data_IF_732236691111
#
_entry.id   IF_732236691111
#
_cell.length_a   1.000
_cell.length_b   1.000
_cell.length_c   1.000
_cell.angle_alpha   90.00
_cell.angle_beta   90.00
_cell.angle_gamma   90.00
#
_symmetry.space_group_name_H-M   'P 1'
#
loop_
_entity.id
_entity.type
_entity.pdbx_description
1 polymer ?
#
# COMPACT_ATOMS: atom_id res chain seq x y z
N UNK A 1 -21.64 49.25 3.25
CA UNK A 1 -21.96 47.59 3.98
C UNK A 1 -20.51 47.36 4.71
N UNK A 2 -20.59 46.78 6.16
CA UNK A 2 -19.19 46.80 6.66
C UNK A 2 -18.51 45.43 6.31
N UNK A 3 -18.10 45.20 5.87
CA UNK A 3 -17.47 43.87 5.59
C UNK A 3 -17.50 43.35 6.90
N UNK A 4 -17.76 42.34 7.59
CA UNK A 4 -17.52 41.75 9.01
C UNK A 4 -16.91 40.42 8.85
N UNK A 5 -16.32 40.14 8.07
CA UNK A 5 -15.31 38.84 7.53
C UNK A 5 -14.25 38.64 8.62
N UNK A 6 -14.06 37.40 9.37
CA UNK A 6 -12.98 37.05 9.49
C UNK A 6 -11.84 36.37 8.93
N UNK A 7 -10.50 36.66 9.13
CA UNK A 7 -9.55 36.32 8.46
C UNK A 7 -8.57 35.14 9.62
N UNK A 8 -9.02 33.67 9.02
CA UNK A 8 -8.71 32.78 9.46
C UNK A 8 -6.98 31.94 8.83
N UNK A 9 -6.07 31.55 9.56
CA UNK A 9 -5.03 31.69 9.48
C UNK A 9 -4.88 29.69 9.14
N UNK A 10 -4.80 29.13 7.92
CA UNK A 10 -5.37 28.04 7.37
C UNK A 10 -3.33 27.32 7.08
N UNK A 11 -3.41 25.83 7.51
CA UNK A 11 -2.53 25.36 7.15
C UNK A 11 -2.91 23.64 6.67
N UNK A 12 -1.66 23.30 5.71
CA UNK A 12 -2.13 21.81 5.41
C UNK A 12 -1.42 20.94 5.98
N UNK A 13 -1.90 19.70 6.49
CA UNK A 13 -0.99 18.88 7.30
C UNK A 13 -0.27 18.60 7.07
N UNK A 14 1.40 18.66 7.24
CA UNK A 14 2.90 18.11 6.35
C UNK A 14 3.54 18.77 5.88
N UNK A 15 2.39 20.22 5.46
CA UNK A 15 3.11 21.35 4.69
C UNK A 15 3.65 22.52 5.86
N UNK A 16 4.75 23.05 5.06
CA UNK A 16 5.38 24.46 6.11
C UNK A 16 5.01 25.52 6.00
N UNK A 17 3.59 25.97 5.17
CA UNK A 17 3.22 27.09 4.43
C UNK A 17 1.83 27.56 5.41
N UNK A 18 1.24 28.35 5.72
CA UNK A 18 0.39 28.70 6.16
C UNK A 18 -0.32 29.53 5.19
N UNK A 19 -1.60 30.02 5.17
CA UNK A 19 -2.00 30.55 3.89
C UNK A 19 -3.50 31.19 4.85
N UNK A 20 -4.10 32.67 4.47
CA UNK A 20 -5.16 32.85 4.83
C UNK A 20 -6.65 32.89 3.89
N UNK A 21 -8.05 32.45 4.88
CA UNK A 21 -8.96 33.11 3.99
C UNK A 21 -10.06 33.48 4.78
N UNK A 22 -10.66 34.93 4.19
CA UNK A 22 -11.32 35.46 4.23
C UNK A 22 -12.54 34.97 4.25
N UNK A 23 -13.57 34.83 5.69
CA UNK A 23 -14.94 34.26 5.65
C UNK A 23 -16.18 35.17 6.74
N UNK A 24 -17.11 35.09 6.51
CA UNK A 24 -18.73 35.98 7.09
C UNK A 24 -19.03 34.73 8.50
N UNK A 25 -18.74 35.16 9.27
CA UNK A 25 -18.95 34.56 10.51
C UNK A 25 -20.33 33.89 11.03
N UNK A 26 -21.36 34.64 9.97
CA UNK A 26 -22.78 34.18 9.88
C UNK A 26 -22.70 32.68 8.53
N UNK A 27 -21.44 32.28 8.17
CA UNK A 27 -21.72 31.24 7.15
C UNK A 27 -20.83 29.56 7.64
N UNK A 28 -21.26 28.87 7.02
CA UNK A 28 -21.10 27.58 7.95
C UNK A 28 -19.64 26.73 7.71
N UNK A 29 -19.04 26.29 8.43
CA UNK A 29 -18.20 25.25 8.15
C UNK A 29 -17.72 24.51 6.77
N UNK A 30 -18.87 24.20 6.26
CA UNK A 30 -19.32 23.79 4.78
C UNK A 30 -18.55 24.98 3.38
N UNK A 31 -18.97 26.28 4.22
CA UNK A 31 -18.28 27.45 3.18
C UNK A 31 -16.71 27.54 3.38
N UNK A 32 -16.34 27.36 4.77
CA UNK A 32 -15.27 27.66 4.77
C UNK A 32 -14.45 26.51 3.76
N UNK A 33 -14.83 25.05 4.06
CA UNK A 33 -14.16 23.95 3.20
C UNK A 33 -14.03 24.72 1.57
N UNK A 34 -15.19 25.08 0.81
CA UNK A 34 -15.12 25.52 -0.50
C UNK A 34 -14.16 26.80 -0.71
N UNK A 35 -14.19 27.57 0.13
CA UNK A 35 -12.88 28.74 0.06
C UNK A 35 -11.52 28.35 0.29
N UNK A 36 -11.02 27.17 1.25
CA UNK A 36 -9.95 26.92 1.27
C UNK A 36 -9.61 25.72 0.25
N UNK A 37 -10.61 25.48 -0.33
CA UNK A 37 -10.27 24.60 -1.97
C UNK A 37 -10.13 25.23 -2.95
N UNK A 38 -10.95 26.90 -2.66
CA UNK A 38 -10.10 27.59 -3.72
C UNK A 38 -9.46 28.30 -3.71
N UNK A 39 -8.71 28.95 -2.81
CA UNK A 39 -7.60 29.37 -2.99
C UNK A 39 -6.25 28.28 -2.99
N UNK A 40 -6.30 27.23 -2.38
CA UNK A 40 -5.02 25.97 -2.66
C UNK A 40 -6.04 25.23 -3.97
N UNK A 41 -6.24 25.48 -5.20
CA UNK A 41 -6.89 24.98 -5.90
C UNK A 41 -6.25 23.96 -6.72
N UNK A 42 -4.70 24.35 -6.62
CA UNK A 42 -2.90 23.21 -6.93
C UNK A 42 -3.40 22.01 -6.34
N UNK A 43 -3.17 22.53 -4.82
CA UNK A 43 -3.09 21.50 -3.75
C UNK A 43 -3.92 20.30 -3.84
N UNK A 44 -5.56 20.63 -4.09
CA UNK A 44 -6.80 20.08 -3.70
C UNK A 44 -7.05 19.75 -5.10
N UNK A 45 -6.84 19.79 -6.36
CA UNK A 45 -7.04 20.03 -7.87
C UNK A 45 -8.56 18.56 -7.32
N UNK A 46 -7.86 17.78 -7.00
CA UNK A 46 -8.70 16.25 -7.05
C UNK A 46 -9.71 15.66 -6.11
N UNK A 47 -9.40 16.56 -5.16
CA UNK A 47 -10.59 16.62 -3.67
C UNK A 47 -11.38 17.60 -3.62
N UNK A 48 -12.55 16.63 -3.77
CA UNK A 48 -14.06 17.72 -3.22
C UNK A 48 -13.98 18.33 -2.06
N UNK A 49 -14.68 19.52 -1.78
CA UNK A 49 -14.27 20.30 -0.15
C UNK A 49 -14.87 20.03 0.72
N UNK A 50 -15.77 18.57 0.43
CA UNK A 50 -16.52 17.79 1.74
C UNK A 50 -15.30 16.39 2.20
N UNK A 51 -14.22 16.86 1.20
CA UNK A 51 -13.75 15.53 1.78
C UNK A 51 -12.26 16.08 2.61
N UNK A 52 -12.19 17.68 2.66
CA UNK A 52 -11.48 18.44 3.81
C UNK A 52 -11.79 18.36 4.98
N UNK A 53 -10.98 17.49 6.06
CA UNK A 53 -11.18 17.71 7.46
C UNK A 53 -10.77 19.20 8.13
N UNK A 54 -11.56 19.78 8.65
CA UNK A 54 -11.03 20.82 9.19
C UNK A 54 -10.83 20.60 11.00
N UNK A 55 -9.43 21.03 11.05
CA UNK A 55 -9.50 21.14 12.67
C UNK A 55 -8.76 22.23 13.19
N UNK A 56 -9.98 22.78 14.47
CA UNK A 56 -9.87 24.65 14.59
C UNK A 56 -8.44 23.96 16.26
N UNK A 57 -7.10 24.86 16.13
CA UNK A 57 -6.27 24.34 16.66
C UNK A 57 -5.64 25.97 16.78
N UNK A 58 -4.47 26.17 18.06
CA UNK A 58 -4.15 27.48 18.26
C UNK A 58 -2.54 27.14 18.19
N UNK A 59 -1.89 27.82 16.97
CA UNK A 59 -0.38 26.92 16.87
C UNK A 59 0.43 28.53 16.50
N UNK A 60 1.36 28.91 17.73
CA UNK A 60 2.20 30.13 16.85
C UNK A 60 2.64 29.98 15.90
N UNK A 61 2.51 30.87 15.00
CA UNK A 61 2.90 31.03 13.65
C UNK A 61 5.19 31.29 13.99
N UNK A 62 5.86 31.30 15.12
CA UNK A 62 6.88 31.54 15.59
C UNK A 62 7.89 30.11 15.55
N UNK A 63 6.93 29.11 15.65
CA UNK A 63 7.67 27.69 15.46
C UNK A 63 7.87 27.35 14.31
N UNK A 64 7.47 28.00 12.74
CA UNK A 64 7.98 27.44 11.73
C UNK A 64 9.01 28.09 10.97
N UNK A 65 10.13 28.60 11.90
CA UNK A 65 11.49 29.14 11.54
C UNK A 65 12.67 28.11 11.08
N UNK A 66 12.35 26.90 10.86
CA UNK A 66 13.17 25.78 10.84
C UNK A 66 12.52 24.96 10.44
N UNK A 67 11.96 24.84 9.16
CA UNK A 67 11.59 23.74 8.25
C UNK A 67 10.42 22.70 8.96
N UNK A 68 10.10 22.60 10.05
CA UNK A 68 9.17 21.71 10.76
C UNK A 68 7.93 21.81 10.05
N UNK A 69 7.32 20.72 10.05
CA UNK A 69 6.01 20.22 9.44
C UNK A 69 4.71 20.79 10.25
N UNK A 70 3.90 21.19 9.84
CA UNK A 70 3.17 21.72 10.41
C UNK A 70 2.13 20.07 11.34
N UNK A 71 1.95 19.93 12.00
CA UNK A 71 1.12 18.22 12.55
C UNK A 71 0.28 18.84 13.57
N UNK A 72 -0.79 18.02 13.67
CA UNK A 72 -1.43 17.42 14.37
C UNK A 72 -1.03 16.95 15.88
N UNK A 73 -1.36 18.05 16.86
CA UNK A 73 -0.71 17.54 18.37
C UNK A 73 0.37 17.65 19.08
N UNK A 74 1.23 17.93 17.76
CA UNK A 74 2.92 18.24 18.47
C UNK A 74 2.75 19.66 18.75
N UNK A 75 2.36 20.75 18.07
CA UNK A 75 2.39 22.58 18.07
C UNK A 75 1.21 22.92 18.55
N UNK A 76 0.19 22.18 18.63
CA UNK A 76 -0.83 23.08 19.49
C UNK A 76 -1.27 23.22 20.94
N UNK A 77 -1.39 24.19 21.09
CA UNK A 77 -1.38 25.21 22.75
C UNK A 77 -2.85 24.45 23.36
N UNK A 78 -3.62 23.84 22.54
CA UNK A 78 -4.90 23.61 23.25
C UNK A 78 -5.76 22.47 22.10
N UNK A 79 -6.29 21.26 22.76
CA UNK A 79 -6.22 20.15 21.80
C UNK A 79 -7.34 20.27 20.87
N UNK A 80 -6.59 19.54 19.29
CA UNK A 80 -7.25 20.31 18.25
C UNK A 80 -8.37 19.60 18.51
N UNK A 81 -9.88 20.47 17.67
CA UNK A 81 -11.09 20.48 17.97
C UNK A 81 -11.74 19.95 16.42
N UNK A 82 -11.93 18.57 16.10
CA UNK A 82 -12.86 18.58 14.86
C UNK A 82 -14.02 19.24 14.47
N UNK A 83 -13.69 20.06 13.01
CA UNK A 83 -15.02 21.47 13.12
C UNK A 83 -15.77 20.37 12.09
N UNK A 84 -17.38 20.72 12.62
CA UNK A 84 -18.63 19.75 12.19
C UNK A 84 -18.87 20.90 10.67
N UNK A 85 -19.15 20.44 9.28
CA UNK A 85 -19.77 21.17 8.28
C UNK A 85 -20.91 22.08 8.52
N UNK A 86 -21.70 21.48 9.58
CA UNK A 86 -23.17 21.89 9.66
C UNK A 86 -22.62 23.46 11.07
N UNK A 87 -22.06 23.10 11.72
CA UNK A 87 -21.50 24.15 12.81
C UNK A 87 -21.62 25.95 11.88
N UNK A 88 -21.77 27.02 12.24
CA UNK A 88 -21.62 28.08 12.23
C UNK A 88 -20.22 28.86 12.26
N UNK A 89 -19.73 29.77 11.94
CA UNK A 89 -18.56 30.19 11.85
C UNK A 89 -18.29 30.63 13.14
N UNK A 90 -19.24 31.71 13.50
CA UNK A 90 -19.12 32.23 15.03
C UNK A 90 -19.46 31.52 16.24
N UNK A 91 -20.11 30.24 16.16
CA UNK A 91 -20.24 29.20 17.34
C UNK A 91 -18.93 28.64 17.51
N UNK A 92 -18.03 28.65 16.21
CA UNK A 92 -16.40 27.77 16.42
C UNK A 92 -15.46 28.94 16.68
N UNK A 93 -15.39 30.34 16.54
CA UNK A 93 -14.77 31.18 16.61
C UNK A 93 -14.83 31.98 17.38
N UNK A 94 -15.80 32.01 18.53
CA UNK A 94 -16.34 32.83 19.54
C UNK A 94 -15.26 34.04 20.01
N UNK A 95 -14.31 33.52 20.32
CA UNK A 95 -13.10 34.60 20.77
C UNK A 95 -12.49 35.04 20.08
N UNK A 96 -11.57 36.44 20.41
CA UNK A 96 -10.79 36.92 19.68
C UNK A 96 -9.52 36.00 19.52
N UNK A 97 -9.67 35.84 18.08
CA UNK A 97 -8.42 34.87 17.47
C UNK A 97 -7.28 35.08 17.69
N UNK A 98 -5.92 34.51 18.02
CA UNK A 98 -4.73 35.18 18.51
C UNK A 98 -3.69 35.41 17.39
N UNK A 99 -3.32 36.69 17.39
CA UNK A 99 -2.38 37.47 16.51
C UNK A 99 -1.30 36.20 16.33
N UNK A 100 -0.93 36.40 14.58
CA UNK A 100 0.30 35.50 14.56
C UNK A 100 0.16 34.23 15.01
N UNK A 101 -1.28 33.18 14.47
CA UNK A 101 -1.15 31.69 14.80
C UNK A 101 -1.95 31.29 13.63
N UNK A 102 -1.52 29.74 13.47
CA UNK A 102 -2.72 28.98 12.72
C UNK A 102 -3.94 28.88 13.40
N UNK A 103 -4.77 28.95 12.97
CA UNK A 103 -6.62 28.89 13.66
C UNK A 103 -6.77 27.39 12.84
N UNK A 104 -6.46 27.25 11.67
CA UNK A 104 -7.07 25.77 11.39
C UNK A 104 -6.17 24.86 10.73
N UNK A 105 -5.86 23.31 10.80
CA UNK A 105 -5.22 22.75 9.87
C UNK A 105 -6.33 22.09 9.62
N UNK A 106 -6.03 22.21 8.02
CA UNK A 106 -6.63 21.19 6.45
C UNK A 106 -5.86 19.68 6.92
N UNK A 107 -6.74 18.94 7.28
CA UNK A 107 -6.05 17.35 6.76
C UNK A 107 -6.71 16.89 5.78
N UNK A 108 -6.34 16.33 4.52
CA UNK A 108 -6.91 15.55 3.44
C UNK A 108 -7.51 14.69 3.83
N UNK A 109 -8.53 14.45 3.90
CA UNK A 109 -9.37 13.05 3.71
C UNK A 109 -9.45 12.27 2.65
N UNK A 110 -8.17 11.23 2.74
CA UNK A 110 -8.54 10.43 1.45
C UNK A 110 -9.97 9.96 1.11
N UNK A 111 -10.06 9.70 0.42
CA UNK A 111 -11.26 8.79 -0.03
C UNK A 111 -11.55 7.33 0.57
N UNK A 112 -11.57 7.25 1.80
CA UNK A 112 -12.20 6.01 2.48
C UNK A 112 -12.29 6.52 3.88
N UNK A 113 -13.02 6.01 4.77
CA UNK A 113 -13.49 6.09 6.15
C UNK A 113 -12.43 5.45 6.65
N UNK A 114 -11.86 5.81 7.86
CA UNK A 114 -10.74 5.36 9.05
C UNK A 114 -9.63 4.47 8.39
N UNK A 115 -8.01 5.36 8.61
CA UNK A 115 -7.45 4.24 8.33
C UNK A 115 -6.65 4.28 10.02
N UNK A 116 -6.95 2.73 11.13
CA UNK A 116 -5.54 2.72 11.45
C UNK A 116 -5.56 1.29 9.96
N UNK A 117 -4.77 1.46 8.98
CA UNK A 117 -4.80 0.18 8.26
C UNK A 117 -4.14 -0.70 8.88
N UNK A 118 -4.73 -1.86 9.15
CA UNK A 118 -3.62 -2.94 9.91
C UNK A 118 -2.40 -3.18 9.40
N UNK A 119 -1.63 -3.89 10.00
CA UNK A 119 -0.13 -4.27 9.58
C UNK A 119 -0.69 -5.94 9.09
N UNK A 120 0.16 -5.34 7.86
CA UNK A 120 -0.36 -6.96 7.00
C UNK A 120 0.12 -8.27 7.80
N UNK A 121 0.96 -7.95 8.84
CA UNK A 121 1.17 -9.02 9.71
C UNK A 121 0.24 -9.59 10.84
N UNK A 122 -0.82 -9.07 10.92
CA UNK A 122 -1.97 -8.89 11.74
C UNK A 122 -3.54 -9.82 10.98
N UNK A 123 -3.03 -9.56 9.80
CA UNK A 123 -4.81 -10.69 9.05
C UNK A 123 -4.50 -12.03 9.16
N UNK A 124 -5.74 -12.10 9.35
CA UNK A 124 -5.80 -13.57 9.75
C UNK A 124 -6.88 -14.15 8.48
N UNK A 125 -6.88 -15.12 8.12
CA UNK A 125 -7.64 -16.09 7.24
C UNK A 125 -9.16 -15.69 7.13
N UNK A 126 -10.09 -16.11 7.90
CA UNK A 126 -10.84 -16.09 8.43
C UNK A 126 -11.63 -14.05 7.51
N UNK A 127 -11.15 -13.59 8.44
CA UNK A 127 -11.31 -11.88 8.16
C UNK A 127 -11.09 -11.66 6.94
N UNK A 128 -10.14 -11.95 5.84
CA UNK A 128 -9.76 -11.56 4.79
C UNK A 128 -10.70 -12.55 3.90
N UNK A 129 -11.10 -13.96 4.24
CA UNK A 129 -12.16 -14.54 3.57
C UNK A 129 -13.87 -13.48 3.52
N UNK A 130 -13.94 -12.80 4.35
CA UNK A 130 -15.27 -12.39 5.01
C UNK A 130 -15.02 -10.80 3.72
N UNK A 131 -13.69 -10.23 3.98
CA UNK A 131 -13.42 -8.75 3.39
C UNK A 131 -13.73 -9.25 2.21
N UNK A 132 -12.78 -10.12 1.47
CA UNK A 132 -13.22 -10.66 -0.21
C UNK A 132 -13.87 -11.08 -1.13
N UNK A 133 -15.48 -11.24 0.15
CA UNK A 133 -16.42 -12.36 -0.24
C UNK A 133 -15.72 -13.60 -0.85
N UNK A 134 -14.42 -14.21 -0.43
CA UNK A 134 -14.24 -15.78 -1.16
C UNK A 134 -15.11 -16.73 -0.36
N UNK A 135 -15.30 -17.78 -1.22
CA UNK A 135 -16.90 -18.72 -0.59
C UNK A 135 -16.10 -20.07 0.05
N UNK A 136 -16.48 -19.64 1.49
CA UNK A 136 -16.00 -20.35 2.46
C UNK A 136 -16.28 -22.35 2.38
N UNK A 137 -17.47 -22.72 1.24
CA UNK A 137 -17.68 -23.92 0.81
C UNK A 137 -16.54 -24.20 0.05
N UNK A 138 -16.13 -23.71 -0.76
CA UNK A 138 -14.80 -23.71 -1.18
C UNK A 138 -13.58 -23.70 -0.69
N UNK A 139 -13.28 -22.86 0.54
CA UNK A 139 -12.27 -22.85 1.62
C UNK A 139 -10.85 -22.67 0.36
N UNK A 140 -10.64 -22.17 -0.66
CA UNK A 140 -9.90 -22.42 -1.83
C UNK A 140 -10.33 -21.53 -2.85
N UNK A 141 -9.33 -20.44 -3.00
CA UNK A 141 -9.57 -19.57 -4.41
C UNK A 141 -9.62 -20.14 -5.39
N UNK A 142 -10.38 -19.68 -6.63
CA UNK A 142 -10.52 -20.50 -7.96
C UNK A 142 -8.87 -20.62 -8.70
N UNK A 143 -8.35 -22.04 -9.48
CA UNK A 143 -7.39 -22.83 -9.56
C UNK A 143 -7.09 -21.44 -11.15
N UNK A 144 -6.10 -20.68 -11.01
CA UNK A 144 -5.29 -20.25 -12.51
C UNK A 144 -4.37 -21.11 -13.61
N UNK A 145 -4.78 -21.46 -14.61
CA UNK A 145 -4.04 -22.33 -15.55
C UNK A 145 -2.72 -22.19 -15.46
N UNK A 146 -1.32 -22.00 -14.84
CA UNK A 146 -0.30 -22.11 -15.29
C UNK A 146 0.85 -23.19 -15.80
N UNK A 147 1.05 -23.33 -16.64
CA UNK A 147 1.59 -24.61 -16.98
C UNK A 147 3.37 -24.40 -16.96
N UNK A 148 3.78 -25.82 -16.55
CA UNK A 148 5.62 -25.63 -16.78
C UNK A 148 6.00 -25.28 -17.85
N UNK A 149 7.05 -24.50 -18.31
CA UNK A 149 7.73 -24.21 -19.29
C UNK A 149 8.78 -25.28 -19.69
N UNK A 150 9.56 -25.77 -20.54
CA UNK A 150 10.47 -26.58 -20.82
C UNK A 150 11.66 -25.60 -20.81
N UNK A 151 12.93 -25.41 -19.85
CA UNK A 151 13.66 -24.79 -19.20
C UNK A 151 14.55 -24.96 -20.70
N UNK A 152 15.07 -23.92 -21.44
CA UNK A 152 16.76 -23.74 -22.17
C UNK A 152 17.64 -24.61 -21.13
N UNK A 153 18.74 -24.65 -22.47
CA UNK A 153 19.99 -24.75 -20.96
C UNK A 153 20.91 -23.99 -20.62
N UNK A 154 20.58 -22.65 -20.56
CA UNK A 154 21.22 -21.56 -19.24
C UNK A 154 20.16 -22.01 -18.80
N UNK A 155 18.85 -21.59 -18.80
CA UNK A 155 17.81 -21.59 -17.55
C UNK A 155 17.93 -23.03 -16.63
N UNK A 156 18.68 -23.79 -17.15
CA UNK A 156 19.10 -25.20 -16.33
C UNK A 156 20.29 -25.20 -15.66
N UNK A 157 21.11 -24.56 -16.00
CA UNK A 157 22.74 -23.67 -15.14
C UNK A 157 22.22 -23.05 -14.35
N UNK A 158 21.46 -22.06 -14.12
CA UNK A 158 21.16 -21.11 -13.42
C UNK A 158 20.76 -21.90 -12.50
N UNK A 159 19.46 -22.78 -12.75
CA UNK A 159 18.76 -23.28 -11.44
C UNK A 159 19.76 -24.60 -10.93
N UNK A 160 20.44 -25.05 -11.92
CA UNK A 160 21.62 -26.28 -11.35
C UNK A 160 23.13 -24.94 -10.53
N UNK A 161 22.76 -24.17 -10.66
CA UNK A 161 23.63 -23.04 -9.58
C UNK A 161 23.04 -22.91 -7.96
N UNK A 162 21.49 -22.39 -8.63
CA UNK A 162 20.92 -22.56 -7.21
C UNK A 162 20.52 -23.77 -6.46
N UNK A 163 20.37 -24.96 -6.57
CA UNK A 163 20.44 -26.15 -6.49
C UNK A 163 21.86 -26.28 -5.77
N UNK A 164 22.92 -25.86 -6.38
CA UNK A 164 24.16 -26.25 -5.54
C UNK A 164 24.51 -25.13 -4.36
N UNK A 165 23.70 -24.04 -4.78
CA UNK A 165 24.08 -23.16 -3.48
C UNK A 165 23.36 -23.60 -2.40
N UNK A 166 21.91 -23.66 -2.33
CA UNK A 166 21.14 -24.50 -1.61
C UNK A 166 21.85 -25.91 -0.80
N UNK A 167 22.26 -26.59 -1.57
CA UNK A 167 23.29 -28.03 -0.96
C UNK A 167 24.13 -27.32 -0.44
N UNK A 168 25.19 -26.78 -0.53
CA UNK A 168 26.20 -26.21 0.24
C UNK A 168 26.46 -25.88 1.46
N UNK A 169 25.11 -24.57 1.31
CA UNK A 169 24.33 -24.05 2.90
C UNK A 169 23.88 -25.23 3.64
N UNK A 170 22.94 -26.06 3.03
CA UNK A 170 22.38 -26.63 3.96
C UNK A 170 23.25 -27.48 4.27
N UNK A 171 24.25 -28.09 4.07
CA UNK A 171 25.68 -28.68 4.68
C UNK A 171 26.29 -27.89 5.72
N UNK A 172 26.43 -26.42 5.61
CA UNK A 172 26.55 -25.49 6.30
C UNK A 172 26.33 -25.23 7.99
N UNK A 173 25.52 -24.85 7.90
CA UNK A 173 24.31 -24.90 8.98
C UNK A 173 24.20 -25.80 10.05
N UNK A 174 24.73 -25.48 11.18
CA UNK A 174 24.48 -26.63 12.48
C UNK A 174 23.17 -27.41 12.88
N UNK A 175 21.76 -26.68 12.16
CA UNK A 175 20.52 -26.55 12.36
C UNK A 175 19.95 -27.09 10.80
N UNK A 176 19.15 -27.59 10.27
CA UNK A 176 18.53 -27.78 9.13
C UNK A 176 17.78 -26.63 8.48
N UNK A 177 18.01 -25.91 7.38
CA UNK A 177 17.97 -25.09 7.05
C UNK A 177 15.98 -24.62 7.32
N UNK A 178 15.13 -25.68 7.53
CA UNK A 178 14.27 -25.86 7.92
C UNK A 178 13.65 -24.99 9.80
N UNK A 179 14.77 -24.75 10.13
CA UNK A 179 14.48 -24.39 11.34
C UNK A 179 14.52 -23.28 11.82
N UNK A 180 14.37 -21.82 10.78
CA UNK A 180 13.59 -20.30 10.98
C UNK A 180 13.34 -20.13 9.82
N UNK A 181 12.28 -18.81 10.21
CA UNK A 181 11.96 -18.00 8.94
C UNK A 181 12.98 -17.18 8.00
N UNK A 182 14.12 -16.75 8.60
CA UNK A 182 14.88 -15.99 8.53
C UNK A 182 16.24 -16.99 7.44
N UNK A 183 16.26 -17.90 7.58
CA UNK A 183 17.25 -18.94 7.01
C UNK A 183 16.23 -19.15 5.42
N UNK A 184 14.84 -19.51 5.46
CA UNK A 184 14.03 -19.26 4.74
C UNK A 184 13.88 -18.61 3.45
N UNK A 185 13.83 -17.52 3.99
CA UNK A 185 14.47 -16.83 3.31
C UNK A 185 15.19 -15.88 2.37
N UNK A 186 16.57 -16.72 3.03
CA UNK A 186 17.85 -17.24 2.46
C UNK A 186 17.97 -17.75 1.20
N UNK A 187 17.24 -18.48 1.16
CA UNK A 187 17.04 -20.13 0.21
C UNK A 187 15.77 -19.20 -1.03
N UNK A 188 14.51 -18.96 -0.71
CA UNK A 188 13.86 -17.86 -1.70
C UNK A 188 14.80 -16.20 -2.01
N UNK A 189 15.00 -15.55 -1.62
CA UNK A 189 15.96 -15.13 -1.75
C UNK A 189 17.17 -15.40 -3.14
N UNK A 190 17.49 -16.74 -3.48
CA UNK A 190 18.54 -16.89 -4.40
C UNK A 190 17.49 -17.30 -5.39
N UNK A 191 15.81 -18.21 -5.52
CA UNK A 191 15.60 -18.56 -6.11
C UNK A 191 14.88 -17.18 -7.08
N UNK A 192 14.63 -15.80 -6.52
CA UNK A 192 14.10 -14.41 -6.38
C UNK A 192 15.10 -13.71 -7.90
N UNK A 193 16.65 -13.48 -6.91
CA UNK A 193 17.12 -13.38 -7.48
C UNK A 193 17.62 -13.72 -8.94
N UNK A 194 17.74 -15.10 -9.16
CA UNK A 194 18.00 -15.98 -10.69
C UNK A 194 17.09 -15.70 -11.46
N UNK A 195 15.87 -15.77 -10.69
CA UNK A 195 14.48 -15.08 -11.72
C UNK A 195 14.49 -13.94 -12.24
N UNK A 196 14.87 -13.33 -11.48
CA UNK A 196 15.13 -11.47 -12.02
C UNK A 196 16.10 -10.66 -13.08
N UNK A 197 17.21 -11.96 -12.96
CA UNK A 197 18.44 -12.09 -13.87
C UNK A 197 18.25 -12.61 -14.99
N UNK A 198 17.10 -13.57 -15.07
CA UNK A 198 16.80 -14.12 -16.06
C UNK A 198 15.82 -13.70 -17.25
N UNK A 199 15.11 -13.10 -16.43
CA UNK A 199 13.81 -12.31 -17.06
C UNK A 199 15.14 -11.07 -17.40
N UNK A 200 15.39 -10.78 -18.96
CA UNK A 200 15.84 -9.69 -19.47
C UNK A 200 14.73 -8.63 -19.84
N UNK A 201 14.43 -8.08 -18.18
CA UNK A 201 12.88 -7.48 -18.14
C UNK A 201 13.23 -6.09 -17.02
N UNK A 202 12.32 -5.07 -17.69
CA UNK A 202 12.37 -3.79 -16.69
C UNK A 202 11.66 -4.22 -15.45
N UNK A 203 12.59 -5.08 -14.72
CA UNK A 203 11.85 -5.35 -13.14
C UNK A 203 13.36 -5.41 -12.45
N UNK A 204 12.98 -5.30 -11.18
CA UNK A 204 14.18 -4.72 -10.00
C UNK A 204 13.64 -5.62 -8.83
N UNK A 205 14.16 -6.23 -8.12
CA UNK A 205 13.81 -7.13 -6.37
C UNK A 205 14.36 -6.34 -5.72
N UNK A 206 13.04 -6.09 -4.68
CA UNK A 206 13.55 -5.18 -3.19
C UNK A 206 13.33 -6.48 -2.29
N UNK A 207 14.10 -6.12 -1.06
CA UNK A 207 13.54 -6.85 0.11
C UNK A 207 12.91 -5.99 1.06
N UNK A 208 12.27 -6.49 2.15
CA UNK A 208 11.70 -5.19 2.85
C UNK A 208 11.07 -4.40 2.49
N UNK A 209 10.69 -4.50 1.29
CA UNK A 209 9.59 -3.31 0.88
C UNK A 209 8.69 -2.54 1.30
N UNK A 210 8.83 -1.50 1.82
CA UNK A 210 7.41 -0.79 2.44
C UNK A 210 6.05 -0.54 1.33
N UNK A 211 5.15 -0.92 1.70
CA UNK A 211 3.86 -0.65 1.29
C UNK A 211 2.85 -0.27 1.86
N UNK A 212 2.24 0.22 1.79
CA UNK A 212 1.15 1.15 2.08
C UNK A 212 -0.34 1.31 1.32
N UNK A 213 -1.90 0.98 2.12
CA UNK A 213 -2.77 1.61 0.87
C UNK A 213 -3.85 1.33 2.07
N UNK A 214 -5.09 1.36 1.58
CA UNK A 214 -6.20 1.30 2.19
C UNK A 214 -6.13 0.53 3.70
N UNK A 215 -6.22 -0.79 3.44
CA UNK A 215 -6.48 -2.54 3.81
C UNK A 215 -5.23 -2.58 4.43
N UNK A 216 -4.28 -1.68 4.18
CA UNK A 216 -3.05 -2.49 5.56
C UNK A 216 -1.95 -1.75 4.77
N UNK A 217 -0.64 -1.81 5.78
CA UNK A 217 0.90 -1.37 5.48
C UNK A 217 1.55 -2.31 6.16
N UNK A 218 3.23 -2.26 6.21
CA UNK A 218 3.78 -2.98 6.46
C UNK A 218 5.40 -3.49 5.47
N UNK A 219 6.03 -3.57 5.88
CA UNK A 219 7.24 -4.49 4.53
C UNK A 219 6.60 -5.56 4.45
N UNK A 220 7.11 -5.90 3.29
CA UNK A 220 6.39 -7.30 2.06
C UNK A 220 8.14 -7.82 2.34
N UNK A 221 7.74 -9.47 2.40
CA UNK A 221 9.64 -10.17 2.65
C UNK A 221 10.69 -9.57 0.68
N UNK A 222 9.77 -9.67 -0.06
CA UNK A 222 10.09 -9.69 -1.67
C UNK A 222 9.05 -8.74 -2.04
N UNK A 223 9.57 -7.83 -3.17
CA UNK A 223 8.71 -6.99 -3.95
C UNK A 223 9.44 -7.18 -5.34
N UNK A 224 8.79 -7.52 -6.53
CA UNK A 224 9.13 -7.78 -7.52
C UNK A 224 8.59 -6.41 -8.05
N UNK A 225 9.51 -5.27 -8.25
CA UNK A 225 9.28 -3.49 -9.22
C UNK A 225 9.55 -3.62 -10.59
N UNK A 226 8.67 -2.67 -10.64
CA UNK A 226 8.69 -2.18 -12.47
C UNK A 226 10.36 -1.19 -12.04
N UNK A 227 11.00 -1.27 -13.24
CA UNK A 227 12.67 -0.53 -13.04
C UNK A 227 12.71 0.88 -13.80
N UNK A 228 11.11 1.15 -14.58
CA UNK A 228 10.79 2.57 -14.87
C UNK A 228 9.98 3.01 -14.26
N UNK A 229 9.23 2.12 -13.76
CA UNK A 229 7.94 2.92 -12.41
C UNK A 229 8.05 2.45 -11.05
N UNK A 230 9.31 2.18 -10.70
CA UNK A 230 9.94 1.92 -9.18
C UNK A 230 8.81 1.82 -8.01
N UNK A 231 7.61 2.22 -8.09
CA UNK A 231 6.32 2.30 -7.02
C UNK A 231 5.37 1.28 -7.55
N UNK A 232 5.56 0.54 -8.67
CA UNK A 232 4.49 -0.17 -9.14
C UNK A 232 5.19 -2.14 -8.68
N UNK A 233 4.45 -2.46 -7.87
CA UNK A 233 4.69 -4.25 -7.34
C UNK A 233 4.23 -4.74 -8.66
N UNK A 234 4.82 -5.25 -9.48
CA UNK A 234 4.53 -6.97 -10.31
C UNK A 234 4.08 -7.78 -9.40
N UNK A 235 5.03 -7.85 -8.57
CA UNK A 235 4.59 -9.11 -7.54
C UNK A 235 4.95 -9.02 -6.22
N UNK A 236 4.60 -9.87 -5.13
CA UNK A 236 5.17 -9.87 -3.73
C UNK A 236 4.88 -10.88 -3.22
N UNK A 237 6.19 -11.10 -2.73
CA UNK A 237 6.73 -12.64 -2.10
C UNK A 237 6.27 -12.64 -0.09
N UNK A 238 5.45 -13.73 0.29
CA UNK A 238 5.72 -13.74 1.85
C UNK A 238 5.82 -15.31 2.05
N UNK A 239 7.30 -15.14 2.59
CA UNK A 239 8.13 -16.70 3.13
C UNK A 239 7.27 -16.71 4.65
N UNK A 240 6.77 -17.85 5.00
CA UNK A 240 6.38 -18.40 6.41
C UNK A 240 6.69 -19.25 6.28
N UNK A 241 7.48 -19.90 7.79
CA UNK A 241 7.68 -21.10 8.28
C UNK A 241 5.97 -21.95 8.40
N UNK A 242 5.32 -21.94 9.57
CA UNK A 242 4.40 -22.44 10.38
C UNK A 242 2.93 -22.08 9.63
N UNK A 243 2.71 -21.32 9.11
CA UNK A 243 1.24 -20.85 9.31
C UNK A 243 0.92 -19.66 7.59
N UNK A 244 1.14 -20.89 6.79
CA UNK A 244 0.82 -20.52 5.31
C UNK A 244 -0.66 -20.09 5.02
N UNK A 245 -1.51 -20.32 5.73
CA UNK A 245 -2.44 -20.04 6.26
C UNK A 245 -2.64 -18.35 6.31
N UNK A 246 -2.10 -17.65 7.52
CA UNK A 246 -2.11 -16.57 7.85
C UNK A 246 -1.23 -16.07 6.64
N UNK A 247 0.54 -16.20 6.21
CA UNK A 247 0.93 -16.01 4.71
C UNK A 247 0.32 -15.67 3.64
N UNK A 248 -0.93 -16.13 3.51
CA UNK A 248 -1.70 -16.47 2.42
C UNK A 248 -2.89 -15.11 2.65
N UNK A 249 -3.22 -15.07 3.85
CA UNK A 249 -4.20 -13.54 4.12
C UNK A 249 -3.06 -12.33 4.31
N UNK A 250 -2.41 -11.99 4.47
CA UNK A 250 -1.19 -11.01 4.28
C UNK A 250 -1.08 -11.17 2.71
N UNK A 251 -0.69 -11.88 2.09
CA UNK A 251 -0.01 -12.00 0.59
C UNK A 251 -1.82 -11.43 -0.66
N UNK A 252 -2.68 -11.38 0.22
CA UNK A 252 -4.00 -11.33 -0.35
C UNK A 252 -4.11 -9.82 -0.34
N UNK A 253 -3.92 -9.35 1.16
CA UNK A 253 -3.69 -7.94 1.45
C UNK A 253 -2.88 -6.61 0.44
N UNK A 254 -1.87 -7.59 0.64
CA UNK A 254 -0.32 -6.76 0.19
C UNK A 254 -0.72 -6.61 -1.30
N UNK A 255 -1.49 -7.17 -2.33
CA UNK A 255 -1.83 -7.58 -3.86
C UNK A 255 -2.86 -6.67 -3.99
N UNK A 256 -3.82 -6.47 -3.38
CA UNK A 256 -4.81 -5.46 -3.15
C UNK A 256 -3.93 -4.37 -3.53
N UNK A 257 -3.33 -3.77 -2.30
CA UNK A 257 -2.62 -2.53 -2.12
C UNK A 257 -1.86 -2.78 -3.66
N UNK A 258 -0.86 -3.43 -3.87
CA UNK A 258 -0.45 -3.43 -5.26
C UNK A 258 -0.90 -2.86 -6.29
N UNK A 259 -2.24 -3.57 -6.51
CA UNK A 259 -3.23 -3.34 -7.67
C UNK A 259 -3.98 -2.29 -7.71
N UNK A 260 -4.25 -1.63 -6.37
CA UNK A 260 -4.80 -0.50 -6.32
C UNK A 260 -3.75 0.74 -6.33
N UNK A 261 -2.61 1.14 -5.95
CA UNK A 261 -1.59 1.40 -6.27
C UNK A 261 -0.91 1.97 -7.61
N UNK A 262 -1.04 0.71 -8.28
CA UNK A 262 -1.14 0.70 -10.11
C UNK A 262 -1.47 1.23 -10.72
N UNK A 263 -3.40 1.22 -9.86
CA UNK A 263 -4.20 2.16 -10.57
C UNK A 263 -4.14 3.83 -10.43
N UNK A 264 -3.90 4.26 -9.33
CA UNK A 264 -3.61 5.51 -8.54
C UNK A 264 -2.68 5.93 -10.03
N UNK A 265 -1.67 5.70 -10.00
CA UNK A 265 -0.41 5.88 -11.02
C UNK A 265 -1.47 6.35 -12.67
N UNK A 266 -2.02 4.97 -12.99
CA UNK A 266 -2.16 5.10 -14.14
C UNK A 266 -3.29 6.32 -14.47
N UNK A 267 -4.09 6.37 -13.13
CA UNK A 267 -5.33 7.42 -13.55
C UNK A 267 -4.40 8.79 -13.23
N UNK A 268 -2.99 9.39 -12.72
CA UNK A 268 -2.25 10.01 -12.88
C UNK A 268 -1.62 10.48 -14.25
N UNK A 269 -1.05 9.32 -14.63
CA UNK A 269 -0.67 9.21 -16.15
C UNK A 269 -1.77 9.66 -17.08
N UNK A 270 -2.52 9.23 -17.03
CA UNK A 270 -3.57 9.19 -18.53
C UNK A 270 -4.64 10.91 -18.44
N UNK A 271 -4.96 10.98 -16.93
CA UNK A 271 -5.60 11.92 -16.78
C UNK A 271 -7.04 11.55 -16.59
N UNK A 272 -7.89 12.48 -16.39
CA UNK A 272 -9.74 12.50 -16.29
C UNK A 272 -9.94 13.38 -17.63
N UNK A 273 -10.59 12.17 -18.53
CA UNK A 273 -11.13 12.52 -19.98
C UNK A 273 -12.71 12.85 -19.80
N UNK A 274 -13.52 14.26 -20.31
CA UNK A 274 -14.85 14.43 -19.56
C UNK A 274 -15.32 14.15 -18.51
N UNK A 275 -14.16 14.16 -17.23
CA UNK A 275 -14.50 13.81 -15.36
C UNK A 275 -15.07 12.27 -15.47
N UNK A 276 -14.47 11.49 -16.35
CA UNK A 276 -14.65 9.63 -16.35
C UNK A 276 -13.30 9.30 -16.07
N UNK A 277 -13.18 8.45 -15.81
CA UNK A 277 -12.01 7.89 -14.75
C UNK A 277 -11.53 6.88 -16.34
N UNK A 278 -10.20 6.86 -16.70
CA UNK A 278 -9.80 5.62 -17.39
C UNK A 278 -9.77 4.33 -17.10
N UNK A 279 -10.77 3.41 -17.96
CA UNK A 279 -11.17 2.31 -17.37
C UNK A 279 -9.76 1.38 -17.44
N UNK A 280 -9.30 1.41 -16.21
CA UNK A 280 -7.87 0.41 -15.58
C UNK A 280 -8.08 -0.27 -15.27
N UNK A 281 -7.29 -1.34 -16.13
CA UNK A 281 -7.09 -2.44 -15.21
C UNK A 281 -5.87 -2.59 -14.80
N UNK A 282 -5.64 -3.41 -14.01
CA UNK A 282 -4.83 -3.58 -13.01
C UNK A 282 -4.54 -5.35 -12.45
N UNK A 283 -3.59 -5.88 -12.26
CA UNK A 283 -2.92 -7.72 -12.31
C UNK A 283 -2.00 -7.21 -11.36
N UNK A 284 -1.39 -8.17 -10.54
CA UNK A 284 -0.31 -8.24 -9.35
C UNK A 284 -0.40 -9.64 -9.34
N UNK A 285 0.83 -10.10 -8.89
CA UNK A 285 0.98 -11.60 -8.76
C UNK A 285 1.92 -12.02 -7.45
N UNK A 286 1.63 -12.96 -6.61
CA UNK A 286 1.79 -13.66 -5.23
C UNK A 286 2.53 -14.81 -5.00
N UNK A 287 3.48 -14.57 -3.99
CA UNK A 287 3.80 -16.21 -3.99
C UNK A 287 3.71 -16.32 -2.30
N UNK A 288 3.42 -17.08 -1.90
CA UNK A 288 3.59 -17.55 -0.47
C UNK A 288 4.28 -18.89 -0.22
N UNK A 289 5.23 -19.25 0.36
CA UNK A 289 5.98 -20.05 0.86
C UNK A 289 7.08 -20.45 1.71
N UNK A 290 7.03 -21.58 2.05
CA UNK A 290 7.73 -21.47 3.17
C UNK A 290 9.50 -22.18 2.75
N UNK A 291 9.41 -21.78 1.67
CA UNK A 291 10.71 -22.58 0.35
C UNK A 291 10.67 -23.83 -0.27
N UNK A 292 9.58 -24.67 0.54
CA UNK A 292 9.82 -25.89 0.07
C UNK A 292 8.14 -26.04 -1.04
N UNK A 293 7.61 -25.19 -0.45
CA UNK A 293 6.12 -25.40 -0.99
C UNK A 293 5.93 -23.99 -1.39
N UNK A 294 5.26 -23.49 -2.70
CA UNK A 294 5.51 -22.51 -3.80
C UNK A 294 3.77 -22.72 -3.44
N UNK A 295 3.17 -21.45 -3.48
CA UNK A 295 1.86 -21.00 -3.49
C UNK A 295 1.82 -19.95 -4.29
N UNK A 296 1.20 -20.04 -5.74
CA UNK A 296 0.99 -19.01 -6.66
C UNK A 296 -0.24 -18.08 -6.40
N UNK A 297 -0.19 -16.82 -6.40
CA UNK A 297 -1.11 -16.38 -6.50
C UNK A 297 -1.40 -15.29 -7.69
N UNK A 298 -2.64 -14.82 -7.99
CA UNK A 298 -3.25 -14.14 -8.74
C UNK A 298 -4.14 -13.49 -8.26
N UNK A 299 -3.88 -11.66 -8.29
CA UNK A 299 -4.77 -10.56 -8.42
C UNK A 299 -4.90 -9.64 -9.42
N UNK A 300 -6.49 -9.32 -9.70
CA UNK A 300 -6.62 -8.54 -10.72
C UNK A 300 -7.50 -7.79 -10.10
N UNK A 301 -7.61 -6.08 -10.31
CA UNK A 301 -8.56 -5.32 -9.90
C UNK A 301 -9.08 -4.93 -11.61
N UNK A 302 -10.40 -4.97 -12.04
CA UNK A 302 -11.16 -4.82 -13.60
C UNK A 302 -11.50 -3.39 -13.13
N UNK A 303 -11.91 -3.11 -14.38
CA UNK A 303 -12.31 -1.58 -14.59
C UNK A 303 -13.25 -0.87 -13.52
N UNK A 304 -14.06 -1.61 -12.95
CA UNK A 304 -15.18 -1.42 -11.82
C UNK A 304 -14.69 -1.65 -10.51
N UNK A 305 -13.32 -1.30 -10.26
CA UNK A 305 -12.47 -1.46 -8.97
C UNK A 305 -12.78 -3.13 -8.07
N UNK A 306 -13.61 -3.94 -9.08
CA UNK A 306 -13.58 -5.31 -8.41
C UNK A 306 -12.24 -5.83 -8.42
N UNK A 307 -12.49 -6.45 -7.09
CA UNK A 307 -11.14 -7.42 -7.20
C UNK A 307 -11.61 -8.92 -7.61
N UNK A 308 -10.79 -9.98 -8.30
CA UNK A 308 -10.48 -11.05 -8.10
C UNK A 308 -9.10 -11.78 -8.18
N UNK A 309 -9.17 -12.58 -7.34
CA UNK A 309 -7.95 -13.51 -6.73
C UNK A 309 -8.42 -14.98 -7.32
N UNK A 310 -7.02 -15.56 -7.65
CA UNK A 310 -7.30 -16.68 -8.42
C UNK A 310 -5.63 -17.22 -7.75
N UNK A 311 -5.58 -18.59 -7.57
CA UNK A 311 -4.77 -19.77 -6.70
C UNK A 311 -3.84 -20.41 -7.86
N UNK A 312 -2.65 -20.48 -7.60
CA UNK A 312 -2.26 -22.23 -7.27
C UNK A 312 -1.48 -22.78 -6.44
N UNK A 313 -2.36 -23.75 -5.87
CA UNK A 313 -1.53 -24.45 -4.70
C UNK A 313 -0.68 -25.78 -4.95
N UNK A 314 0.06 -26.37 -4.02
CA UNK A 314 1.14 -27.47 -4.55
C UNK A 314 -0.01 -28.96 -4.46
N UNK A 315 -0.46 -29.14 -5.51
CA UNK A 315 -0.84 -30.52 -5.45
C UNK A 315 -0.20 -31.49 -6.23
N UNK A 316 1.55 -31.40 -6.91
CA UNK A 316 2.22 -31.99 -7.93
C UNK A 316 3.65 -31.28 -8.40
N UNK A 317 2.99 -30.24 -7.78
CA UNK A 317 4.58 -29.48 -8.97
C UNK A 317 6.23 -29.07 -7.71
N UNK A 318 6.82 -29.17 -6.94
CA UNK A 318 7.55 -28.11 -6.36
C UNK A 318 8.23 -29.16 -4.91
N UNK A 319 7.81 -30.49 -4.85
CA UNK A 319 8.78 -30.81 -3.75
C UNK A 319 10.20 -30.55 -4.23
N UNK A 320 10.93 -30.38 -3.13
CA UNK A 320 12.87 -29.68 -3.68
C UNK A 320 13.04 -31.55 -4.18
N UNK A 321 12.35 -32.37 -2.80
CA UNK A 321 12.36 -33.75 -3.55
C UNK A 321 12.30 -34.87 -4.37
N UNK A 322 11.01 -33.98 -5.06
CA UNK A 322 10.90 -34.22 -6.87
C UNK A 322 11.90 -33.57 -7.51
N UNK A 323 12.44 -32.76 -7.64
CA UNK A 323 13.28 -32.23 -8.45
C UNK A 323 14.93 -32.67 -8.60
N UNK A 324 14.97 -33.38 -7.29
CA UNK A 324 16.08 -34.10 -6.80
C UNK A 324 15.69 -35.60 -7.91
N UNK A 325 14.72 -36.32 -7.63
CA UNK A 325 14.45 -37.55 -8.13
C UNK A 325 14.50 -37.46 -9.61
N UNK A 326 14.21 -36.13 -10.64
CA UNK A 326 14.06 -35.97 -11.82
C UNK A 326 15.21 -35.29 -12.45
N UNK A 327 16.35 -34.89 -11.42
CA UNK A 327 17.87 -34.57 -11.64
C UNK A 327 18.82 -36.08 -12.11
N UNK A 328 18.41 -36.92 -11.19
CA UNK A 328 19.07 -38.67 -11.41
C UNK A 328 18.58 -39.11 -12.53
N UNK A 329 17.19 -38.95 -12.75
CA UNK A 329 16.85 -39.56 -14.03
C UNK A 329 16.98 -39.11 -15.19
N UNK A 330 17.63 -37.86 -15.14
CA UNK A 330 18.22 -36.94 -16.42
C UNK A 330 19.91 -36.97 -16.81
N UNK A 331 20.28 -37.49 -15.74
CA UNK A 331 21.80 -37.60 -16.11
C UNK A 331 22.33 -39.58 -16.19
#
# INVERSE_FOLDING_TARGET
MIDNNITLFCAVEGMSSAFSVDINPSKTVDHLRKLIKAEKANDFGNIDADRLTLWCVSIPAVSTAQDSRISLGADSATEPKKLDPTDDISDVFKETLPKKSIHIIVQLSSPQSECPAKTFSSYIWKEVVDQYGIQEMTGSLPEFNIQPKSLSEDEITVLSGVVKNYTEHNRAYMFDLNANEATRSTIVNLFMVSAILFNDSNMVLAQQQRMKGLRGHGSVDFAVLDRFRQTQALGVTEVKKDNLAQGLAQNLVQLDVAVQQKKHKRVEEFGEENGERPPIRAKSYGIVTDSFKWTLVECTLDEKDALAFRYKGDSKISSIEAWRGGIEERL
#
